data_IF_392506353987
#
_entry.id   IF_392506353987
#
_cell.length_a   1.000
_cell.length_b   1.000
_cell.length_c   1.000
_cell.angle_alpha   90.00
_cell.angle_beta   90.00
_cell.angle_gamma   90.00
#
_symmetry.space_group_name_H-M   'P 1'
#
loop_
_entity.id
_entity.type
_entity.pdbx_description
1 polymer ?
#
# COMPACT_ATOMS: atom_id res chain seq x y z
N UNK A 1 -21.43 16.96 68.37
CA UNK A 1 -20.87 17.94 66.99
C UNK A 1 -19.96 16.51 66.12
N UNK A 2 -19.23 16.03 67.17
CA UNK A 2 -18.24 15.46 66.60
C UNK A 2 -19.11 13.96 65.15
N UNK A 3 -19.79 13.58 65.69
CA UNK A 3 -20.95 12.44 64.81
C UNK A 3 -20.87 12.88 63.52
N UNK A 4 -22.09 13.80 63.75
CA UNK A 4 -22.08 14.71 62.50
C UNK A 4 -21.26 15.01 61.69
N UNK A 5 -19.59 15.48 61.91
CA UNK A 5 -18.98 16.07 60.68
C UNK A 5 -18.27 14.89 60.51
N UNK A 6 -18.07 13.34 61.01
CA UNK A 6 -17.76 12.32 60.55
C UNK A 6 -19.14 11.65 58.99
N UNK A 7 -20.35 11.87 59.59
CA UNK A 7 -21.32 11.82 58.54
C UNK A 7 -21.22 13.12 57.38
N UNK A 8 -20.85 13.76 57.31
CA UNK A 8 -20.15 14.63 56.50
C UNK A 8 -19.37 14.37 55.46
N UNK A 9 -17.62 13.79 56.14
CA UNK A 9 -16.87 12.92 55.67
C UNK A 9 -16.94 11.92 54.52
N UNK A 10 -18.18 11.27 55.47
CA UNK A 10 -19.03 9.83 54.41
C UNK A 10 -19.86 10.20 53.34
N UNK A 11 -20.41 11.44 53.32
CA UNK A 11 -21.44 11.84 52.25
C UNK A 11 -20.36 12.90 51.48
N UNK A 12 -19.26 13.27 51.71
CA UNK A 12 -18.55 13.50 50.18
C UNK A 12 -17.77 12.76 50.09
N UNK A 13 -16.97 11.78 50.56
CA UNK A 13 -16.19 11.03 49.77
C UNK A 13 -17.16 9.89 48.91
N UNK A 14 -18.92 9.91 49.26
CA UNK A 14 -19.72 8.83 48.46
C UNK A 14 -19.97 9.37 46.75
N UNK A 15 -19.84 11.21 46.84
CA UNK A 15 -19.92 11.62 45.24
C UNK A 15 -18.65 11.74 44.86
N UNK A 16 -17.52 11.16 44.95
CA UNK A 16 -16.50 11.30 44.24
C UNK A 16 -16.08 9.79 43.80
N UNK A 17 -16.92 9.31 43.51
CA UNK A 17 -17.00 8.21 42.43
C UNK A 17 -17.41 8.09 40.58
N UNK A 18 -16.49 9.21 40.79
CA UNK A 18 -17.35 9.91 39.17
C UNK A 18 -16.33 8.46 38.36
N UNK A 19 -16.98 8.01 38.20
CA UNK A 19 -16.82 6.79 36.82
C UNK A 19 -15.96 7.39 35.34
N UNK A 20 -14.51 7.88 35.70
CA UNK A 20 -14.48 8.18 33.93
C UNK A 20 -14.62 7.25 33.00
N UNK A 21 -15.33 7.38 32.07
CA UNK A 21 -16.23 6.65 30.64
C UNK A 21 -14.37 6.41 30.15
N UNK A 22 -14.19 5.23 30.41
CA UNK A 22 -12.62 4.69 29.23
C UNK A 22 -13.22 4.49 28.47
N UNK A 23 -12.93 5.04 27.74
CA UNK A 23 -12.74 5.41 26.24
C UNK A 23 -12.18 4.19 25.89
N UNK A 24 -12.98 3.01 25.97
CA UNK A 24 -12.41 1.57 24.50
C UNK A 24 -12.76 2.05 23.40
N UNK A 25 -12.37 3.25 22.82
CA UNK A 25 -12.38 2.87 21.35
C UNK A 25 -12.95 1.51 20.67
N UNK A 26 -14.15 1.30 20.03
CA UNK A 26 -14.41 -0.15 19.91
C UNK A 26 -13.76 0.05 18.18
N UNK A 27 -12.62 -0.98 17.83
CA UNK A 27 -11.95 -1.31 17.10
C UNK A 27 -13.30 -1.94 16.27
N UNK A 28 -13.76 -0.81 15.28
CA UNK A 28 -14.19 -1.12 14.15
C UNK A 28 -13.81 -2.24 13.21
N UNK A 29 -14.90 -3.22 12.57
CA UNK A 29 -14.72 -4.50 11.42
C UNK A 29 -13.60 -3.45 10.43
N UNK A 30 -14.02 -2.29 9.89
CA UNK A 30 -13.33 -0.81 9.09
C UNK A 30 -11.50 -1.34 9.60
N UNK A 31 -11.57 -0.85 10.97
CA UNK A 31 -10.17 -0.55 11.18
C UNK A 31 -9.55 -1.96 10.90
N UNK A 32 -9.93 -3.49 10.91
CA UNK A 32 -9.25 -4.26 11.07
C UNK A 32 -8.90 -4.90 9.51
N UNK A 33 -9.58 -4.32 9.11
CA UNK A 33 -9.36 -4.91 7.44
C UNK A 33 -8.53 -3.58 7.06
N UNK A 34 -8.55 -2.58 7.34
CA UNK A 34 -7.80 -1.10 6.93
C UNK A 34 -6.37 -1.45 7.41
N UNK A 35 -5.64 -1.97 8.41
CA UNK A 35 -4.85 -3.00 8.98
C UNK A 35 -4.34 -3.78 8.28
N UNK A 36 -4.85 -4.73 7.74
CA UNK A 36 -4.60 -5.92 6.95
C UNK A 36 -4.29 -5.51 5.35
N UNK A 37 -5.01 -4.97 5.12
CA UNK A 37 -4.57 -3.98 3.41
C UNK A 37 -3.58 -3.24 3.76
N UNK A 38 -3.01 -3.27 4.84
CA UNK A 38 -1.68 -1.75 4.77
C UNK A 38 -0.73 -2.70 4.84
N UNK A 39 -0.47 -3.93 5.40
CA UNK A 39 0.33 -5.47 5.77
C UNK A 39 0.83 -5.72 4.06
N UNK A 40 -0.20 -6.13 3.12
CA UNK A 40 -0.61 -6.76 2.42
C UNK A 40 0.33 -5.19 1.20
N UNK A 41 0.07 -3.91 1.27
CA UNK A 41 0.60 -2.90 0.55
C UNK A 41 2.16 -2.90 0.98
N UNK A 42 2.52 -3.25 2.14
CA UNK A 42 4.02 -2.89 2.59
C UNK A 42 4.51 -4.16 2.04
N UNK A 43 4.07 -5.41 2.06
CA UNK A 43 4.57 -6.57 1.27
C UNK A 43 4.93 -6.74 -0.48
N UNK A 44 3.32 -6.10 -0.97
CA UNK A 44 3.56 -5.81 -2.56
C UNK A 44 5.28 -4.60 -2.61
N UNK A 45 5.33 -3.71 -1.78
CA UNK A 45 6.30 -2.59 -2.14
C UNK A 45 7.55 -3.72 -2.05
N UNK A 46 8.00 -4.31 -0.70
CA UNK A 46 8.87 -5.40 -0.54
C UNK A 46 9.32 -5.81 -1.95
N UNK A 47 7.84 -6.82 -2.18
CA UNK A 47 8.43 -7.23 -3.26
C UNK A 47 8.95 -6.33 -4.61
N UNK A 48 8.26 -5.88 -5.31
CA UNK A 48 9.08 -4.88 -6.08
C UNK A 48 10.10 -4.47 -5.79
N UNK A 49 10.77 -3.75 -4.89
CA UNK A 49 12.22 -3.71 -4.49
C UNK A 49 13.13 -5.07 -4.39
N UNK A 50 12.55 -6.16 -4.39
CA UNK A 50 13.58 -7.32 -4.48
C UNK A 50 13.27 -7.58 -5.92
N UNK A 51 13.39 -6.96 -6.62
CA UNK A 51 13.26 -7.49 -8.21
C UNK A 51 14.51 -6.47 -8.53
N UNK A 52 15.71 -7.92 -9.44
CA UNK A 52 17.33 -7.28 -9.99
C UNK A 52 16.94 -5.60 -10.75
N UNK A 53 15.95 -5.57 -11.56
CA UNK A 53 15.97 -4.60 -12.62
C UNK A 53 15.55 -3.28 -11.66
N UNK A 54 14.94 -3.29 -10.01
CA UNK A 54 14.29 -1.90 -9.37
C UNK A 54 15.65 -1.91 -8.50
N UNK A 55 16.49 -2.89 -8.12
CA UNK A 55 17.93 -2.55 -7.70
C UNK A 55 18.49 -1.78 -8.26
N UNK A 56 19.03 -2.25 -8.79
CA UNK A 56 20.25 -1.99 -10.20
C UNK A 56 19.73 -0.29 -10.47
N UNK A 57 18.44 -0.02 -10.74
CA UNK A 57 17.97 1.19 -10.89
C UNK A 57 18.27 2.10 -9.73
N UNK A 58 18.25 1.50 -8.71
CA UNK A 58 17.71 2.46 -7.75
C UNK A 58 19.55 2.40 -7.58
N UNK A 59 20.48 1.56 -7.52
CA UNK A 59 21.89 1.87 -7.43
C UNK A 59 22.52 3.04 -8.50
N UNK A 60 21.90 2.85 -9.53
CA UNK A 60 22.15 3.85 -10.84
C UNK A 60 21.94 5.32 -10.29
N UNK A 61 21.11 5.42 -9.90
CA UNK A 61 20.82 6.68 -8.86
C UNK A 61 20.98 7.35 -7.53
N UNK A 62 21.94 6.36 -7.29
CA UNK A 62 22.83 6.24 -5.73
C UNK A 62 22.02 6.08 -4.58
N UNK A 63 21.31 4.92 -4.76
CA UNK A 63 20.12 4.71 -3.71
C UNK A 63 20.56 3.23 -3.36
N UNK A 64 21.17 3.17 -2.20
CA UNK A 64 21.51 1.92 -1.96
C UNK A 64 19.81 1.16 -1.78
N UNK A 65 19.93 -0.06 -1.95
CA UNK A 65 18.49 -0.89 -1.48
C UNK A 65 17.88 -0.89 0.18
N UNK A 66 19.09 -1.06 1.39
CA UNK A 66 18.75 -0.70 2.55
C UNK A 66 18.13 0.80 2.76
N UNK A 67 18.80 1.41 2.17
CA UNK A 67 17.96 2.71 2.93
C UNK A 67 16.71 3.36 2.19
N UNK A 68 15.97 2.43 1.50
CA UNK A 68 14.96 1.97 0.81
C UNK A 68 13.83 1.43 1.56
N UNK A 69 14.54 0.01 2.21
CA UNK A 69 13.55 -0.59 2.67
C UNK A 69 13.37 0.34 4.31
N UNK A 70 14.50 0.94 4.87
CA UNK A 70 14.26 2.08 5.95
C UNK A 70 13.18 3.13 6.10
N UNK A 71 12.82 3.14 4.60
CA UNK A 71 12.13 4.75 4.12
C UNK A 71 10.45 3.60 3.84
N UNK A 72 10.76 2.53 4.05
CA UNK A 72 8.91 2.04 3.93
C UNK A 72 8.45 1.82 5.15
N UNK A 73 9.65 1.13 5.79
CA UNK A 73 9.25 1.29 7.29
C UNK A 73 8.97 2.61 8.37
N UNK A 74 9.75 3.16 7.61
CA UNK A 74 9.39 5.04 8.74
C UNK A 74 7.96 5.21 7.76
N UNK A 75 7.79 5.34 6.77
CA UNK A 75 6.04 5.25 6.10
C UNK A 75 5.21 4.73 7.02
N UNK A 76 3.91 6.07 7.20
CA UNK A 76 2.30 5.41 7.64
C UNK A 76 1.90 4.79 6.46
N UNK A 77 0.61 3.86 7.23
CA UNK A 77 0.03 2.98 6.29
C UNK A 77 -1.05 4.06 5.30
N UNK A 78 -1.25 5.33 5.72
CA UNK A 78 -1.53 6.05 4.45
C UNK A 78 -0.62 6.03 3.22
N UNK A 79 0.41 7.04 3.59
CA UNK A 79 1.53 6.98 3.05
C UNK A 79 1.48 5.89 2.11
N UNK A 80 2.22 4.27 2.74
CA UNK A 80 2.19 2.97 1.69
C UNK A 80 0.76 2.71 1.12
N UNK A 81 -0.18 3.22 0.92
CA UNK A 81 -1.04 2.76 0.43
C UNK A 81 -0.81 4.30 -1.03
N UNK A 82 -0.73 5.29 -0.82
CA UNK A 82 -1.25 6.54 -1.80
C UNK A 82 0.17 5.88 -2.44
N UNK A 83 1.33 5.44 -2.29
CA UNK A 83 2.34 4.93 -2.80
C UNK A 83 2.36 3.75 -3.71
N UNK A 84 1.94 3.08 -3.42
CA UNK A 84 1.42 2.23 -3.92
C UNK A 84 0.07 2.13 -5.35
N UNK A 85 -0.38 3.09 -4.87
CA UNK A 85 -1.28 3.61 -6.05
C UNK A 85 -0.80 4.61 -6.86
N UNK A 86 0.50 5.14 -6.86
CA UNK A 86 1.21 6.05 -7.59
C UNK A 86 2.15 4.99 -8.70
N UNK A 87 2.52 3.95 -7.79
CA UNK A 87 3.63 2.62 -8.77
C UNK A 87 2.44 2.17 -9.66
N UNK A 88 1.18 1.59 -9.66
CA UNK A 88 0.26 1.46 -10.19
C UNK A 88 -0.26 1.62 -11.39
N UNK A 89 -0.29 3.20 -11.09
CA UNK A 89 -1.00 4.17 -12.31
C UNK A 89 0.32 4.51 -12.91
N UNK A 90 1.44 4.12 -12.92
CA UNK A 90 2.64 4.71 -13.65
C UNK A 90 2.52 3.31 -14.59
N UNK A 91 2.62 3.88 -15.97
CA UNK A 91 3.09 2.65 -17.00
C UNK A 91 4.06 1.44 -16.37
N UNK A 92 3.90 0.49 -16.60
CA UNK A 92 4.69 -0.82 -16.97
C UNK A 92 5.77 -0.91 -17.67
N UNK A 93 6.09 0.56 -18.12
CA UNK A 93 7.20 0.56 -19.42
C UNK A 93 8.42 -0.54 -18.78
N UNK A 94 8.77 -1.57 -18.96
CA UNK A 94 9.81 -2.47 -19.11
C UNK A 94 10.22 -2.98 -20.58
N UNK A 95 11.23 -3.72 -20.59
CA UNK A 95 10.93 -4.79 -21.95
C UNK A 95 9.87 -5.41 -21.79
N UNK A 96 8.90 -5.76 -20.71
CA UNK A 96 7.58 -6.42 -21.03
C UNK A 96 6.63 -5.83 -22.38
N UNK A 97 6.46 -4.33 -21.71
CA UNK A 97 5.96 -3.24 -22.55
C UNK A 97 6.39 -2.64 -24.02
N UNK A 98 7.87 -3.03 -24.16
CA UNK A 98 8.48 -2.95 -25.42
C UNK A 98 7.88 -4.01 -26.19
N UNK A 99 8.05 -5.66 -25.99
CA UNK A 99 7.81 -6.69 -26.26
C UNK A 99 5.93 -6.35 -26.52
N UNK A 100 5.09 -6.52 -25.79
CA UNK A 100 3.86 -6.64 -26.08
C UNK A 100 3.80 -4.89 -27.64
N UNK A 101 5.25 -4.25 -27.02
CA UNK A 101 4.36 -3.48 -28.00
C UNK A 101 4.56 -3.47 -29.70
N UNK A 102 5.87 -4.33 -29.35
CA UNK A 102 6.56 -4.79 -30.81
C UNK A 102 5.57 -5.79 -31.40
N UNK A 103 5.20 -6.46 -30.62
CA UNK A 103 3.78 -8.05 -31.00
C UNK A 103 2.69 -7.17 -31.28
N UNK A 104 2.01 -6.15 -30.75
CA UNK A 104 1.11 -5.72 -31.25
C UNK A 104 1.13 -4.86 -32.80
N UNK A 105 2.43 -3.98 -32.92
CA UNK A 105 2.84 -3.84 -34.21
C UNK A 105 3.42 -4.88 -35.24
N UNK A 106 3.42 -5.60 -35.17
CA UNK A 106 3.81 -6.98 -35.93
C UNK A 106 2.16 -7.55 -36.44
N UNK A 107 1.33 -7.73 -34.94
CA UNK A 107 0.20 -8.34 -35.79
C UNK A 107 -0.72 -7.30 -36.76
N UNK A 108 -0.43 -5.84 -36.12
CA UNK A 108 -1.40 -4.98 -37.18
C UNK A 108 -0.49 -5.02 -38.78
N UNK A 109 0.77 -5.74 -38.67
CA UNK A 109 1.60 -4.92 -40.29
C UNK A 109 1.31 -6.38 -40.80
N UNK A 110 0.76 -7.92 -40.00
CA UNK A 110 0.70 -9.19 -40.49
C UNK A 110 -1.21 -8.87 -40.76
N UNK A 111 -2.02 -8.05 -40.36
CA UNK A 111 -3.23 -7.58 -40.74
C UNK A 111 -3.77 -7.08 -41.77
N UNK A 112 -2.66 -5.98 -42.38
CA UNK A 112 -2.93 -5.34 -43.26
C UNK A 112 -1.83 -6.40 -44.70
N UNK A 113 -1.17 -6.90 -44.22
CA UNK A 113 -0.49 -7.96 -45.74
C UNK A 113 0.40 -7.50 -45.62
N UNK A 114 1.17 -6.51 -44.93
CA UNK A 114 2.85 -6.07 -44.93
C UNK A 114 4.02 -6.75 -44.48
N UNK A 115 3.23 -7.92 -43.71
CA UNK A 115 3.81 -9.03 -43.23
C UNK A 115 3.49 -10.18 -43.02
N UNK A 116 4.38 -11.41 -42.87
CA UNK A 116 3.32 -12.65 -42.87
C UNK A 116 4.07 -12.98 -41.77
N UNK A 117 3.77 -13.09 -40.68
CA UNK A 117 5.03 -13.85 -39.25
C UNK A 117 3.73 -14.14 -37.98
N UNK A 118 2.40 -14.44 -38.16
CA UNK A 118 1.92 -14.79 -37.47
C UNK A 118 0.58 -16.01 -37.72
N UNK A 119 0.73 -16.95 -38.19
CA UNK A 119 0.19 -17.64 -39.12
C UNK A 119 -1.46 -17.82 -38.43
N UNK A 120 -1.74 -17.24 -37.90
CA UNK A 120 -3.08 -17.21 -37.04
C UNK A 120 -3.69 -15.54 -37.55
N UNK A 121 -3.19 -14.68 -37.92
CA UNK A 121 -3.34 -13.28 -38.60
C UNK A 121 -3.73 -13.57 -39.83
N UNK A 122 -4.90 -13.60 -40.23
CA UNK A 122 -5.19 -13.56 -41.82
C UNK A 122 -5.72 -11.72 -42.04
N UNK A 123 -4.96 -11.76 -43.13
CA UNK A 123 -4.51 -10.69 -43.88
C UNK A 123 -6.56 -9.83 -44.15
N UNK A 124 -6.31 -8.43 -43.73
CA UNK A 124 -7.81 -8.36 -44.43
C UNK A 124 -8.23 -8.03 -46.20
N UNK A 125 -8.40 -8.77 -46.50
CA UNK A 125 -8.72 -8.19 -47.84
C UNK A 125 -9.70 -7.34 -47.76
#
# INVERSE_FOLDING_TARGET
MKQKIFAWIALLGFFGSVTLPVQAAMITTPDVIQSQQSEYDREQLFSMLDRDDVQEKLLSMGVAPEVVQDRINSMTDFEIAQLNQQINDMPAGGILGAIVLIFVVFVITDAIGATDIFPFVRPVR
#
